data_IF_759782738872
#
_entry.id   IF_759782738872
#
_cell.length_a   1.000
_cell.length_b   1.000
_cell.length_c   1.000
_cell.angle_alpha   90.00
_cell.angle_beta   90.00
_cell.angle_gamma   90.00
#
_symmetry.space_group_name_H-M   'P 1'
#
loop_
_entity.id
_entity.type
_entity.pdbx_description
1 polymer ?
#
# COMPACT_ATOMS: atom_id res chain seq x y z
N UNK A 1 36.26 19.71 28.00
CA UNK A 1 35.36 19.77 28.28
C UNK A 1 34.57 19.13 27.13
N UNK A 2 33.86 18.30 26.92
CA UNK A 2 33.05 17.54 26.46
C UNK A 2 31.33 18.71 26.69
N UNK A 3 30.73 18.64 25.76
CA UNK A 3 29.08 20.09 26.20
C UNK A 3 28.57 18.60 26.11
N UNK A 4 27.67 17.93 27.00
CA UNK A 4 26.65 16.90 27.28
C UNK A 4 25.47 18.08 27.03
N UNK A 5 25.08 17.33 25.89
CA UNK A 5 23.70 18.11 25.70
C UNK A 5 22.70 17.66 26.45
N UNK A 6 21.92 18.42 26.43
CA UNK A 6 21.02 18.09 27.76
C UNK A 6 20.02 16.51 27.59
N UNK A 7 19.68 16.34 25.71
CA UNK A 7 19.18 15.23 25.75
C UNK A 7 19.85 13.48 25.87
N UNK A 8 21.31 13.94 26.09
CA UNK A 8 22.32 12.33 26.24
C UNK A 8 21.67 12.43 27.83
N UNK A 9 21.19 12.90 28.83
CA UNK A 9 20.64 12.43 29.97
C UNK A 9 18.89 11.71 30.09
N UNK A 10 18.65 11.93 28.90
CA UNK A 10 17.24 11.13 28.58
C UNK A 10 17.48 10.06 28.77
N UNK A 11 16.55 9.06 29.40
CA UNK A 11 16.70 7.71 29.08
C UNK A 11 16.27 7.40 27.92
N UNK A 12 16.63 6.42 27.16
CA UNK A 12 16.78 6.18 25.60
C UNK A 12 15.29 5.67 25.40
N UNK A 13 14.53 5.20 25.98
CA UNK A 13 12.75 4.66 26.09
C UNK A 13 12.05 6.25 26.04
N UNK A 14 12.44 7.03 26.24
CA UNK A 14 12.06 8.56 26.26
C UNK A 14 12.11 9.33 25.12
N UNK A 15 13.19 8.72 24.40
CA UNK A 15 13.96 9.58 23.28
C UNK A 15 13.19 8.84 22.19
N UNK A 16 13.07 7.07 22.29
CA UNK A 16 11.69 6.64 20.83
C UNK A 16 10.65 6.83 21.05
N UNK A 17 10.03 7.45 22.49
CA UNK A 17 8.70 7.51 22.31
C UNK A 17 8.44 9.37 21.86
N UNK A 18 9.57 10.41 21.99
CA UNK A 18 9.62 11.50 21.40
C UNK A 18 9.93 11.24 19.83
N UNK A 19 10.65 10.57 19.33
CA UNK A 19 11.07 10.06 17.60
C UNK A 19 9.69 9.47 17.70
N UNK A 20 8.88 8.87 18.09
CA UNK A 20 7.36 8.20 17.59
C UNK A 20 6.44 8.99 17.58
N UNK A 21 6.25 10.13 18.56
CA UNK A 21 5.28 11.06 18.94
C UNK A 21 5.61 11.96 17.11
N UNK A 22 6.89 12.50 17.20
CA UNK A 22 7.12 13.22 15.80
C UNK A 22 6.45 13.07 15.03
N UNK A 23 6.53 11.61 14.42
CA UNK A 23 6.14 10.62 12.96
C UNK A 23 4.85 10.74 13.46
N UNK A 24 4.32 10.39 14.25
CA UNK A 24 2.74 10.41 14.18
C UNK A 24 2.07 11.48 13.89
N UNK A 25 2.75 12.71 14.63
CA UNK A 25 1.62 13.98 14.55
C UNK A 25 2.25 15.12 13.77
N UNK A 26 3.33 14.92 12.95
CA UNK A 26 4.36 15.57 12.12
C UNK A 26 3.45 15.72 10.18
N UNK A 27 3.03 16.68 9.87
CA UNK A 27 2.20 16.59 8.49
C UNK A 27 3.37 16.16 7.53
N UNK A 28 4.47 16.02 7.44
CA UNK A 28 5.66 15.72 6.85
C UNK A 28 6.44 14.65 7.42
N UNK A 29 5.94 13.44 7.89
CA UNK A 29 6.45 12.54 8.58
C UNK A 29 8.04 12.07 8.47
N UNK A 30 8.66 11.64 6.70
CA UNK A 30 10.04 11.36 6.68
C UNK A 30 10.59 12.79 6.79
N UNK A 31 10.23 14.11 6.30
CA UNK A 31 10.93 15.34 6.19
C UNK A 31 11.52 15.40 7.76
N UNK A 32 10.18 14.96 8.91
CA UNK A 32 11.01 15.86 10.28
C UNK A 32 11.62 14.24 10.75
N UNK A 33 11.34 12.92 10.46
CA UNK A 33 12.37 11.74 10.62
C UNK A 33 13.42 12.43 10.40
N UNK A 34 14.04 12.61 8.56
CA UNK A 34 15.31 12.66 8.12
C UNK A 34 15.69 13.50 9.34
N UNK A 35 15.46 15.16 9.16
CA UNK A 35 15.84 16.19 10.22
C UNK A 35 16.54 15.85 11.16
N UNK A 36 15.23 14.61 12.35
CA UNK A 36 15.62 14.34 13.68
C UNK A 36 16.68 13.34 13.67
N UNK A 37 16.78 12.20 12.82
CA UNK A 37 17.66 11.54 12.52
C UNK A 37 19.26 12.12 12.51
N UNK A 38 19.41 12.97 11.55
CA UNK A 38 20.57 13.64 11.10
C UNK A 38 21.19 14.54 12.24
N UNK A 39 20.02 14.94 13.40
CA UNK A 39 20.26 16.39 14.17
C UNK A 39 21.38 15.68 15.19
N UNK A 40 21.45 14.45 15.46
CA UNK A 40 22.57 13.71 16.49
C UNK A 40 22.64 12.52 16.66
N UNK A 41 23.67 11.64 16.91
CA UNK A 41 23.54 10.14 17.00
C UNK A 41 22.56 9.96 18.37
N UNK A 42 22.14 9.91 18.86
CA UNK A 42 21.47 9.77 19.87
C UNK A 42 19.91 9.45 19.08
N UNK A 43 19.59 10.26 18.41
CA UNK A 43 18.07 10.43 17.43
C UNK A 43 18.33 9.78 16.40
N UNK A 44 19.80 9.60 15.81
CA UNK A 44 19.77 8.60 14.73
C UNK A 44 19.49 7.26 14.93
N UNK A 45 20.08 6.64 16.29
CA UNK A 45 19.33 5.20 17.00
C UNK A 45 18.44 4.78 17.15
N UNK A 46 17.47 5.88 17.87
CA UNK A 46 16.12 5.82 18.82
C UNK A 46 15.36 6.33 17.15
N UNK A 47 15.68 6.60 16.10
CA UNK A 47 14.56 6.53 15.07
C UNK A 47 14.31 5.19 14.18
N UNK A 48 15.73 4.51 14.63
CA UNK A 48 15.55 3.09 13.85
C UNK A 48 15.28 2.03 14.60
N UNK A 49 14.47 2.30 15.95
CA UNK A 49 13.69 1.74 16.63
C UNK A 49 12.56 0.92 16.20
N UNK A 50 11.76 -0.13 16.61
CA UNK A 50 10.63 -0.35 16.09
C UNK A 50 9.42 0.94 16.36
N UNK A 51 9.27 0.76 17.34
CA UNK A 51 8.43 1.44 17.91
C UNK A 51 8.17 2.81 16.94
N UNK A 52 9.35 3.35 16.36
CA UNK A 52 9.02 4.67 15.31
C UNK A 52 8.20 3.68 14.05
N UNK A 53 9.11 2.92 13.61
CA UNK A 53 8.73 2.61 12.20
C UNK A 53 7.13 2.31 12.32
N UNK A 54 6.63 1.66 13.17
CA UNK A 54 5.17 1.51 13.72
C UNK A 54 4.12 2.75 13.27
N UNK A 55 4.84 3.44 14.06
CA UNK A 55 3.89 4.80 14.16
C UNK A 55 4.02 6.13 12.86
N UNK A 56 5.17 5.64 12.32
CA UNK A 56 5.01 6.42 11.03
C UNK A 56 3.59 6.48 10.21
N UNK A 57 3.34 7.65 10.14
CA UNK A 57 1.84 7.58 9.07
C UNK A 57 1.96 8.10 8.03
N UNK A 58 1.63 6.89 7.01
CA UNK A 58 2.80 7.17 5.34
C UNK A 58 0.98 8.06 4.47
N UNK A 59 -0.02 7.36 4.83
CA UNK A 59 -0.86 8.17 3.77
C UNK A 59 -0.43 9.71 3.70
N UNK A 60 0.12 10.31 4.54
CA UNK A 60 0.52 11.83 3.95
C UNK A 60 1.62 12.10 3.58
N UNK A 61 2.14 11.12 3.37
CA UNK A 61 3.96 10.96 1.92
C UNK A 61 3.41 10.46 1.15
N UNK A 62 1.85 10.11 1.12
CA UNK A 62 1.41 9.43 -0.30
C UNK A 62 1.03 10.19 -1.54
N UNK A 63 0.83 11.61 -1.27
CA UNK A 63 0.68 11.98 -2.65
C UNK A 63 1.91 12.67 -3.41
N UNK A 64 3.22 12.54 -2.75
CA UNK A 64 4.22 13.31 -3.40
C UNK A 64 5.54 12.02 -3.45
N UNK A 65 4.94 10.62 -3.77
CA UNK A 65 5.63 9.41 -3.76
C UNK A 65 5.93 9.13 -5.31
N UNK A 66 6.80 9.93 -5.75
CA UNK A 66 7.54 8.87 -7.23
C UNK A 66 8.27 8.04 -6.95
N UNK A 67 7.66 6.81 -6.65
CA UNK A 67 7.72 5.51 -6.65
C UNK A 67 9.06 4.62 -6.92
N UNK A 68 9.68 5.07 -8.18
CA UNK A 68 10.56 4.98 -8.84
C UNK A 68 11.86 5.74 -8.75
N UNK A 69 12.14 6.90 -7.98
CA UNK A 69 12.49 7.85 -7.95
C UNK A 69 13.26 8.24 -6.78
N UNK A 70 12.97 7.49 -5.49
CA UNK A 70 13.57 8.14 -4.34
C UNK A 70 13.72 6.68 -3.65
N UNK A 71 14.86 6.04 -3.79
CA UNK A 71 15.60 5.04 -3.00
C UNK A 71 15.31 5.02 -1.67
N UNK A 72 15.49 5.82 -0.82
CA UNK A 72 15.43 5.65 0.54
C UNK A 72 13.93 5.71 1.44
N UNK A 73 13.17 6.35 0.32
CA UNK A 73 12.06 6.66 0.91
C UNK A 73 11.01 5.13 0.51
N UNK A 74 11.64 4.62 -0.34
CA UNK A 74 10.96 3.19 -0.69
C UNK A 74 11.86 2.09 0.68
N UNK A 75 13.02 2.54 1.40
CA UNK A 75 13.93 1.87 2.37
C UNK A 75 12.88 1.84 3.50
N UNK A 76 12.36 3.08 3.33
CA UNK A 76 11.85 3.59 4.77
C UNK A 76 10.57 3.08 4.77
N UNK A 77 9.62 2.86 4.02
CA UNK A 77 8.28 2.07 3.73
C UNK A 77 8.59 0.23 3.92
N UNK A 78 9.53 -0.55 3.52
CA UNK A 78 9.90 -1.85 3.61
C UNK A 78 10.09 -1.82 5.40
N UNK A 79 11.40 -1.32 5.29
CA UNK A 79 11.71 -1.29 6.98
C UNK A 79 10.44 -0.94 8.06
N UNK A 80 8.85 -0.44 7.50
CA UNK A 80 8.07 0.01 8.22
C UNK A 80 7.29 -1.42 7.77
N UNK A 81 7.06 -2.19 6.76
CA UNK A 81 6.17 -3.43 6.89
C UNK A 81 7.07 -4.48 7.57
N UNK A 82 8.24 -4.39 7.38
CA UNK A 82 8.94 -5.35 8.17
C UNK A 82 9.05 -4.79 9.49
N UNK A 83 8.74 -3.75 10.15
CA UNK A 83 8.19 -3.58 11.96
C UNK A 83 6.70 -3.73 11.80
N UNK A 84 5.78 -4.37 11.03
CA UNK A 84 4.54 -4.57 10.80
C UNK A 84 3.58 -3.45 10.52
N UNK A 85 4.06 -2.50 10.58
CA UNK A 85 3.17 -1.17 10.21
C UNK A 85 1.71 -1.08 9.56
N UNK A 86 0.67 -1.31 9.76
CA UNK A 86 -0.39 -2.04 8.68
C UNK A 86 -0.42 -1.39 7.41
N UNK A 87 -0.48 0.23 7.48
CA UNK A 87 -0.43 0.95 6.30
C UNK A 87 0.38 0.46 5.28
N UNK A 88 1.95 0.23 6.31
CA UNK A 88 3.30 0.09 5.31
C UNK A 88 2.88 -1.08 4.02
N UNK A 89 2.16 -2.13 5.12
CA UNK A 89 1.86 -3.36 4.35
C UNK A 89 1.02 -3.94 3.45
N UNK A 90 0.09 -2.61 3.82
CA UNK A 90 -1.26 -2.26 3.17
C UNK A 90 -0.88 -2.19 1.67
N UNK A 91 0.01 -0.66 1.77
CA UNK A 91 0.36 0.37 0.69
C UNK A 91 0.83 -0.72 -0.14
N UNK A 92 2.71 -1.29 0.28
CA UNK A 92 3.52 -2.07 -0.58
C UNK A 92 2.62 -3.47 -1.03
N UNK A 93 1.53 -3.91 -0.15
CA UNK A 93 0.64 -5.19 -0.73
C UNK A 93 0.44 -4.70 -2.33
N UNK A 94 0.09 -3.52 -2.56
CA UNK A 94 -0.75 -3.01 -3.60
C UNK A 94 0.52 -2.71 -5.04
N UNK A 95 1.33 -2.03 -4.25
CA UNK A 95 2.58 -2.45 -4.44
C UNK A 95 3.34 -3.73 -5.41
N UNK A 96 3.34 -4.27 -4.60
CA UNK A 96 3.19 -5.75 -5.07
C UNK A 96 2.62 -6.57 -5.98
N UNK A 97 1.35 -6.10 -5.95
CA UNK A 97 0.00 -6.86 -6.87
C UNK A 97 -0.15 -6.38 -8.19
N UNK A 98 0.01 -4.89 -8.26
CA UNK A 98 -0.21 -3.85 -9.20
C UNK A 98 0.77 -3.78 -10.26
N UNK A 99 1.69 -2.93 -9.54
CA UNK A 99 3.21 -2.63 -9.87
C UNK A 99 4.21 -3.72 -10.41
N UNK A 100 4.61 -4.63 -9.66
CA UNK A 100 5.53 -5.60 -9.62
C UNK A 100 4.60 -6.78 -9.98
N UNK A 101 3.60 -7.15 -10.37
CA UNK A 101 2.59 -8.14 -10.61
C UNK A 101 3.27 -9.49 -9.48
N UNK A 102 3.61 -9.38 -8.49
CA UNK A 102 4.07 -10.66 -7.63
C UNK A 102 2.74 -10.36 -6.40
N UNK A 103 1.76 -10.72 -7.15
CA UNK A 103 0.60 -11.54 -6.16
C UNK A 103 0.77 -12.34 -4.72
N UNK A 104 1.76 -13.28 -4.72
CA UNK A 104 1.65 -14.01 -3.70
C UNK A 104 2.28 -13.05 -2.66
N UNK A 105 3.42 -12.34 -3.06
CA UNK A 105 3.94 -11.78 -1.71
C UNK A 105 3.19 -10.63 -1.11
N UNK A 106 2.56 -10.20 -2.20
CA UNK A 106 1.37 -8.50 -1.85
C UNK A 106 0.13 -8.82 -1.20
N UNK A 107 -0.47 -10.27 -1.49
CA UNK A 107 -1.20 -10.78 -0.33
C UNK A 107 -0.87 -11.17 0.48
N UNK A 108 0.17 -11.76 0.93
CA UNK A 108 0.74 -11.83 2.35
C UNK A 108 1.22 -10.55 3.21
N UNK A 109 1.59 -9.44 2.36
CA UNK A 109 1.84 -8.28 2.81
C UNK A 109 0.04 -8.08 3.29
N UNK A 110 -0.67 -7.95 2.49
CA UNK A 110 -2.04 -7.76 2.66
C UNK A 110 -2.58 -8.24 4.09
N UNK A 111 -2.11 -9.79 4.29
CA UNK A 111 -2.66 -10.70 5.34
C UNK A 111 -2.47 -9.67 6.72
N UNK A 112 -0.84 -9.53 6.74
CA UNK A 112 -0.54 -8.95 7.81
C UNK A 112 -0.93 -7.24 8.05
N UNK A 113 -1.41 -6.76 7.03
CA UNK A 113 -2.09 -5.51 7.24
C UNK A 113 -3.96 -6.21 7.89
N UNK A 114 -4.07 -6.75 7.56
CA UNK A 114 -5.57 -7.16 8.03
C UNK A 114 -6.11 -7.87 8.68
N UNK A 115 -4.65 -8.39 9.46
CA UNK A 115 -4.27 -9.57 10.54
C UNK A 115 -4.29 -8.46 11.58
N UNK A 116 -3.54 -6.84 11.50
CA UNK A 116 -3.78 -5.95 12.84
C UNK A 116 -5.10 -5.00 12.29
N UNK A 117 -6.04 -5.40 12.14
CA UNK A 117 -7.18 -4.65 11.93
C UNK A 117 -7.88 -3.24 11.21
N UNK A 118 -6.68 -3.27 9.99
CA UNK A 118 -6.72 -2.37 9.39
C UNK A 118 -7.58 -2.44 8.02
N UNK A 119 -8.69 -1.66 7.99
CA UNK A 119 -10.19 -1.88 7.58
C UNK A 119 -10.06 -1.86 5.44
N UNK A 120 -9.07 -0.90 4.92
CA UNK A 120 -8.77 -1.20 3.74
C UNK A 120 -8.74 -2.56 3.27
N UNK A 121 -7.29 -3.10 3.96
CA UNK A 121 -6.61 -4.60 3.45
C UNK A 121 -7.98 -5.79 4.54
N UNK A 122 -8.55 -5.58 5.37
CA UNK A 122 -9.56 -6.38 5.19
C UNK A 122 -11.07 -6.65 4.17
N UNK A 123 -11.05 -5.57 3.48
CA UNK A 123 -11.94 -4.75 2.46
C UNK A 123 -11.48 -5.47 1.21
N UNK A 124 -10.23 -5.26 1.12
CA UNK A 124 -9.83 -6.18 0.03
C UNK A 124 -9.30 -8.08 -0.02
N UNK A 125 -8.96 -8.27 0.99
CA UNK A 125 -8.76 -9.74 1.39
C UNK A 125 -10.35 -9.71 0.85
N UNK A 126 -11.30 -9.53 1.47
CA UNK A 126 -12.83 -10.10 1.44
C UNK A 126 -13.02 -10.05 -0.08
N UNK A 127 -13.00 -9.09 -0.76
CA UNK A 127 -13.13 -8.99 -2.11
C UNK A 127 -12.33 -10.07 -2.90
N UNK A 128 -10.66 -10.37 -2.25
CA UNK A 128 -10.12 -11.65 -2.89
C UNK A 128 -10.75 -12.57 -2.61
N UNK A 129 -11.50 -12.81 -1.72
CA UNK A 129 -11.87 -14.14 -0.94
C UNK A 129 -12.71 -14.34 -1.75
N UNK A 130 -14.19 -13.79 -1.88
CA UNK A 130 -15.12 -13.76 -2.75
C UNK A 130 -15.01 -13.83 -4.40
N UNK A 131 -13.56 -13.76 -5.03
CA UNK A 131 -13.28 -13.66 -6.22
C UNK A 131 -12.71 -15.42 -6.36
N UNK A 132 -12.26 -15.87 -5.60
CA UNK A 132 -11.34 -17.00 -5.50
C UNK A 132 -12.85 -17.90 -5.69
N UNK A 133 -14.11 -17.87 -4.68
CA UNK A 133 -14.90 -18.52 -4.92
C UNK A 133 -15.33 -18.59 -6.49
N UNK A 134 -15.75 -17.67 -6.82
CA UNK A 134 -16.31 -17.35 -8.15
C UNK A 134 -15.06 -17.79 -9.48
N UNK A 135 -14.31 -17.79 -9.03
CA UNK A 135 -12.89 -18.21 -9.96
C UNK A 135 -11.91 -19.02 -9.24
N UNK A 136 -12.40 -20.46 -9.12
CA UNK A 136 -11.30 -21.15 -8.29
C UNK A 136 -10.03 -21.33 -8.53
N UNK A 137 -9.72 -20.96 -9.97
CA UNK A 137 -8.06 -21.37 -10.33
C UNK A 137 -7.44 -20.00 -9.73
N UNK A 138 -7.63 -19.26 -9.07
CA UNK A 138 -6.82 -17.37 -9.22
C UNK A 138 -6.49 -18.30 -7.24
N UNK A 139 -6.97 -19.15 -6.55
CA UNK A 139 -6.56 -19.62 -5.36
C UNK A 139 -4.91 -20.67 -5.48
N UNK A 140 -4.50 -20.91 -6.71
CA UNK A 140 -3.21 -21.33 -7.01
C UNK A 140 -2.06 -20.20 -7.00
N UNK A 141 -2.70 -18.97 -7.02
CA UNK A 141 -1.50 -17.60 -6.90
C UNK A 141 -1.45 -17.29 -5.54
N UNK A 142 -2.13 -17.52 -4.51
CA UNK A 142 -2.38 -17.43 -3.25
C UNK A 142 -1.46 -17.79 -2.33
N UNK A 143 -1.59 -17.76 -1.27
CA UNK A 143 -0.33 -18.50 -0.09
C UNK A 143 -1.64 -19.28 0.30
N UNK A 144 -0.71 -20.39 0.47
CA UNK A 144 -2.12 -21.49 1.24
C UNK A 144 -2.56 -20.68 2.53
N UNK A 145 -3.38 -21.25 2.97
CA UNK A 145 -4.50 -21.20 4.36
C UNK A 145 -4.20 -19.36 4.26
N UNK A 146 -4.11 -18.07 3.79
CA UNK A 146 -4.04 -16.60 3.48
C UNK A 146 -5.43 -16.01 4.15
N UNK A 147 -6.39 -16.66 3.95
CA UNK A 147 -7.55 -16.44 4.84
C UNK A 147 -8.35 -16.85 6.09
N UNK A 148 -6.97 -17.14 7.29
CA UNK A 148 -7.14 -17.79 7.92
C UNK A 148 -7.05 -16.98 9.24
N UNK A 149 -7.33 -16.70 10.07
CA UNK A 149 -6.88 -15.64 11.19
C UNK A 149 -7.42 -14.38 10.93
N UNK A 150 -8.04 -13.97 10.31
CA UNK A 150 -8.43 -12.58 9.88
C UNK A 150 -10.04 -12.65 10.63
N UNK A 151 -9.89 -11.45 11.33
CA UNK A 151 -10.97 -11.61 12.22
C UNK A 151 -12.17 -11.34 11.27
N UNK A 152 -13.28 -11.16 11.33
CA UNK A 152 -14.76 -10.63 10.83
C UNK A 152 -15.03 -9.13 11.08
N UNK A 153 -14.92 -8.35 10.56
CA UNK A 153 -15.15 -6.88 10.75
C UNK A 153 -16.54 -7.16 10.15
N UNK A 154 -17.17 -6.47 10.39
CA UNK A 154 -18.74 -5.79 10.15
C UNK A 154 -18.46 -4.62 9.01
N UNK A 155 -19.06 -4.46 7.70
CA UNK A 155 -18.29 -3.03 7.08
C UNK A 155 -20.16 -2.54 6.57
N UNK A 156 -20.07 -1.60 7.03
CA UNK A 156 -21.24 -0.65 6.43
C UNK A 156 -21.04 -0.04 4.81
N UNK A 157 -22.28 0.31 4.10
CA UNK A 157 -22.18 1.31 3.32
C UNK A 157 -20.77 1.89 3.08
N UNK A 158 -20.53 3.35 3.93
CA UNK A 158 -19.61 4.42 4.08
C UNK A 158 -18.66 3.54 4.21
N UNK A 159 -17.90 2.47 5.34
CA UNK A 159 -16.84 1.60 5.39
C UNK A 159 -16.28 1.15 4.04
N UNK A 160 -17.30 0.60 3.37
CA UNK A 160 -17.11 0.36 1.97
C UNK A 160 -16.70 1.26 0.97
N UNK A 161 -17.71 2.39 0.73
CA UNK A 161 -17.44 3.13 -0.02
C UNK A 161 -15.71 4.33 0.37
N UNK A 162 -15.51 4.33 1.73
CA UNK A 162 -14.12 4.48 2.19
C UNK A 162 -13.23 3.77 1.71
N UNK A 163 -13.19 2.49 2.08
CA UNK A 163 -12.25 1.29 1.59
C UNK A 163 -11.72 1.76 0.04
N UNK A 164 -13.16 1.33 -0.66
CA UNK A 164 -12.78 1.35 -2.16
C UNK A 164 -12.41 2.54 -2.96
N UNK A 165 -12.23 3.98 -2.38
CA UNK A 165 -11.69 5.19 -2.87
C UNK A 165 -10.06 4.60 -2.05
N UNK A 166 -9.97 4.60 -1.21
CA UNK A 166 -8.75 4.51 -0.75
C UNK A 166 -7.79 3.75 -1.51
N UNK A 167 -8.41 2.01 -2.09
CA UNK A 167 -7.53 1.00 -2.35
C UNK A 167 -7.20 2.30 -4.01
N UNK A 168 -8.76 2.44 -4.61
CA UNK A 168 -8.15 3.17 -5.89
C UNK A 168 -7.45 4.23 -5.63
N UNK A 169 -7.13 4.71 -4.58
CA UNK A 169 -6.33 5.98 -4.97
C UNK A 169 -5.23 5.55 -4.97
N UNK A 170 -4.91 4.62 -3.85
CA UNK A 170 -3.56 3.88 -3.34
C UNK A 170 -3.11 3.05 -5.19
N UNK A 171 -3.71 2.49 -5.69
CA UNK A 171 -3.45 1.77 -6.89
C UNK A 171 -3.31 2.89 -8.40
N UNK A 172 -4.04 3.78 -8.28
CA UNK A 172 -3.73 4.97 -9.38
C UNK A 172 -1.82 5.67 -9.07
N UNK A 173 -2.02 6.16 -7.74
CA UNK A 173 -0.25 6.35 -7.57
C UNK A 173 0.45 5.13 -7.83
N UNK A 174 0.20 3.86 -7.59
CA UNK A 174 1.32 2.97 -7.63
C UNK A 174 1.77 2.64 -9.17
N UNK A 175 0.35 2.82 -10.12
CA UNK A 175 0.31 2.17 -11.44
C UNK A 175 0.19 3.52 -12.06
N UNK A 176 0.76 4.81 -11.55
CA UNK A 176 0.57 6.07 -12.68
C UNK A 176 2.27 6.52 -13.44
N UNK A 177 3.03 5.68 -12.95
CA UNK A 177 4.32 5.67 -13.46
C UNK A 177 4.26 4.57 -14.78
N UNK A 178 3.68 3.16 -14.91
CA UNK A 178 3.66 2.35 -15.99
C UNK A 178 3.04 2.65 -16.92
N UNK A 179 1.36 3.50 -16.51
CA UNK A 179 0.91 4.43 -17.47
C UNK A 179 1.54 5.40 -18.65
N UNK A 180 2.80 5.82 -18.21
CA UNK A 180 3.97 7.02 -18.69
C UNK A 180 4.95 6.01 -19.44
N UNK A 181 5.35 5.53 -18.27
CA UNK A 181 6.63 4.40 -19.00
C UNK A 181 6.22 3.38 -20.04
N UNK A 182 5.07 2.61 -20.59
CA UNK A 182 4.10 2.66 -21.37
C UNK A 182 4.64 4.12 -22.22
N UNK A 183 5.12 4.38 -22.65
CA UNK A 183 4.93 5.56 -24.03
C UNK A 183 4.45 4.70 -24.70
N UNK A 184 3.34 4.73 -24.74
CA UNK A 184 2.39 4.29 -25.24
C UNK A 184 2.32 4.60 -26.83
N UNK A 185 2.89 4.15 -27.43
CA UNK A 185 3.31 4.64 -28.98
C UNK A 185 2.00 4.09 -29.52
N UNK A 186 1.42 3.64 -29.29
CA UNK A 186 -0.23 2.99 -29.57
C UNK A 186 -1.26 3.91 -28.52
N UNK A 187 -0.92 5.21 -29.14
CA UNK A 187 -2.38 6.00 -28.92
C UNK A 187 -3.47 5.38 -28.89
N UNK A 188 -3.55 4.52 -29.92
CA UNK A 188 -4.30 3.25 -30.32
C UNK A 188 -4.51 2.01 -29.96
N UNK A 189 -4.04 2.06 -28.02
CA UNK A 189 -4.70 1.44 -27.12
C UNK A 189 -6.30 1.53 -27.59
N UNK A 190 -7.39 0.63 -27.99
CA UNK A 190 -8.93 1.12 -28.54
C UNK A 190 -8.98 1.87 -29.62
N UNK A 191 -8.15 1.78 -30.70
CA UNK A 191 -8.24 2.27 -31.92
C UNK A 191 -8.73 1.40 -33.46
N UNK A 192 -8.00 0.13 -33.03
CA UNK A 192 -8.36 -0.59 -34.21
C UNK A 192 -8.86 -1.99 -33.99
N UNK A 193 -9.85 -2.00 -33.02
CA UNK A 193 -10.94 -2.77 -33.15
C UNK A 193 -12.29 -2.22 -32.45
N UNK A 194 -13.52 -1.63 -32.72
CA UNK A 194 -14.44 -1.53 -32.79
C UNK A 194 -15.70 -1.62 -31.58
N UNK A 195 -14.97 -2.22 -30.62
CA UNK A 195 -15.07 -3.07 -29.50
C UNK A 195 -14.50 -3.54 -28.19
N UNK A 196 -13.27 -2.45 -27.97
CA UNK A 196 -13.64 -2.25 -26.12
C UNK A 196 -14.32 -0.67 -26.51
N UNK A 197 -15.43 -0.72 -25.61
CA UNK A 197 -16.60 -0.01 -25.17
C UNK A 197 -16.22 0.59 -23.51
N UNK A 198 -16.12 2.09 -23.40
CA UNK A 198 -16.21 2.18 -22.51
C UNK A 198 -17.72 2.85 -22.25
N UNK A 199 -18.60 1.52 -21.83
CA UNK A 199 -19.77 1.45 -22.08
C UNK A 199 -20.51 0.38 -20.64
N UNK A 200 -21.65 0.82 -20.27
CA UNK A 200 -22.84 -0.14 -19.60
C UNK A 200 -22.56 -1.08 -19.40
N UNK A 201 -22.62 -1.43 -17.98
CA UNK A 201 -22.82 -2.84 -17.16
C UNK A 201 -24.07 -3.84 -17.84
N UNK A 202 -23.58 -4.65 -18.99
CA UNK A 202 -24.12 -6.13 -19.03
C UNK A 202 -23.54 -6.23 -20.61
N UNK A 203 -22.03 -7.31 -20.77
CA UNK A 203 -22.19 -8.02 -21.77
C UNK A 203 -20.81 -9.43 -21.44
N UNK A 204 -21.26 -10.26 -21.85
CA UNK A 204 -20.51 -11.17 -21.82
C UNK A 204 -19.49 -11.58 -22.76
N UNK A 205 -18.33 -10.92 -23.30
CA UNK A 205 -17.42 -11.00 -24.03
C UNK A 205 -16.59 -9.83 -23.99
N UNK A 206 -15.35 -10.01 -23.46
CA UNK A 206 -14.42 -8.48 -23.37
C UNK A 206 -12.76 -9.62 -23.68
N UNK A 207 -12.52 -8.44 -25.27
CA UNK A 207 -11.29 -8.57 -25.81
C UNK A 207 -10.53 -7.66 -24.72
N UNK A 208 -9.04 -8.28 -24.37
CA UNK A 208 -8.22 -7.31 -23.57
C UNK A 208 -7.38 -6.95 -24.44
N UNK A 209 -6.58 -6.27 -24.57
CA UNK A 209 -5.48 -5.73 -25.35
C UNK A 209 -3.85 -5.95 -24.74
N UNK A 210 -4.13 -6.27 -23.56
CA UNK A 210 -2.64 -6.93 -22.99
C UNK A 210 -3.58 -7.58 -21.42
N UNK A 211 -2.83 -8.65 -21.02
CA UNK A 211 -2.67 -8.79 -19.51
C UNK A 211 -2.94 -7.67 -18.47
N UNK A 212 -2.45 -6.67 -18.64
CA UNK A 212 -2.31 -5.35 -17.80
C UNK A 212 -3.74 -4.99 -17.94
N UNK A 213 -4.27 -4.50 -19.24
CA UNK A 213 -5.70 -3.97 -19.22
C UNK A 213 -6.58 -5.13 -18.82
N UNK A 214 -6.47 -6.40 -19.02
CA UNK A 214 -7.11 -7.19 -18.34
C UNK A 214 -7.30 -7.25 -16.47
N UNK A 215 -6.06 -7.01 -16.42
CA UNK A 215 -6.15 -6.93 -14.59
C UNK A 215 -6.85 -5.73 -13.91
N UNK A 216 -6.39 -4.71 -14.80
CA UNK A 216 -6.79 -3.35 -14.57
C UNK A 216 -8.48 -3.33 -14.56
N UNK A 217 -9.02 -3.31 -15.54
CA UNK A 217 -10.52 -3.99 -15.69
C UNK A 217 -10.92 -5.37 -14.90
N UNK A 218 -10.29 -5.74 -14.18
CA UNK A 218 -10.75 -6.78 -13.67
C UNK A 218 -10.73 -6.37 -12.13
N UNK A 219 -9.78 -5.58 -11.67
CA UNK A 219 -9.55 -4.42 -10.40
C UNK A 219 -10.42 -3.74 -10.33
N UNK A 220 -11.27 -3.23 -11.33
CA UNK A 220 -12.33 -1.99 -11.47
C UNK A 220 -13.24 -2.77 -11.71
N UNK A 221 -13.82 -4.06 -11.91
CA UNK A 221 -15.22 -5.04 -11.41
C UNK A 221 -15.18 -5.48 -10.16
N UNK A 222 -13.92 -6.04 -9.66
CA UNK A 222 -13.77 -6.77 -8.47
C UNK A 222 -13.84 -5.28 -6.99
N UNK A 223 -13.40 -4.40 -7.41
CA UNK A 223 -13.48 -3.32 -6.52
C UNK A 223 -14.81 -2.64 -6.75
N UNK A 224 -15.79 -1.95 -7.76
CA UNK A 224 -16.44 -1.18 -8.22
C UNK A 224 -18.00 -2.16 -7.52
N UNK A 225 -17.92 -3.52 -7.52
CA UNK A 225 -19.60 -4.38 -7.89
C UNK A 225 -19.90 -4.02 -9.48
N UNK A 226 -20.57 -4.75 -9.40
CA UNK A 226 -21.48 -5.09 -10.36
C UNK A 226 -22.56 -3.78 -11.36
#
# INVERSE_FOLDING_TARGET
MATTTAINTLPKDMIVEIAAALVSSSPLPFTDLMSFKNSCKVFFEATNDRLVKLRIVLHREFPDLNWKASDWRMTIFKACAEAGNPEACFILALTYIFGDRDICSGVKLLHKAASKGHKEALYLMNIIKLRVQDHPPLANMLPPGVFTSIESIKFDDNDVQWCRRKVVHVYEQVTWNDWRATNVTNRHCCESSSECWFGSWNDRHRSFCSEACRWNQKFIQICLGT
#
